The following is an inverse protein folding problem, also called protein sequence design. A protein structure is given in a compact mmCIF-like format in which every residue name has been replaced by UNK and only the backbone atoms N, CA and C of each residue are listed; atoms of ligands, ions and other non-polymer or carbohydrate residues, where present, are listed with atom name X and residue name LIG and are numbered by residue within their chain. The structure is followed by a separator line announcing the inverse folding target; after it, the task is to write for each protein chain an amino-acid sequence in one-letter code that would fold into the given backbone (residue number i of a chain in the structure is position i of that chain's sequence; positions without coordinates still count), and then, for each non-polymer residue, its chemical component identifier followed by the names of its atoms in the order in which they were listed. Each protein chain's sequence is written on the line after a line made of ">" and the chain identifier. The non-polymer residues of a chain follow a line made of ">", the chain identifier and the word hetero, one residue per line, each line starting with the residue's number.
data_IF_494737311042
#
_entry.id   IF_494737311042
#
_cell.length_a   1.000
_cell.length_b   1.000
_cell.length_c   1.000
_cell.angle_alpha   90.00
_cell.angle_beta   90.00
_cell.angle_gamma   90.00
#
_symmetry.space_group_name_H-M   'P 1'
#
loop_
_entity.id
_entity.type
_entity.pdbx_description
1 polymer ?
#
# COMPACT_ATOMS: atom_id res chain seq x y z
N UNK A 1 -5.37 -55.64 -47.57
CA UNK A 1 -5.25 -55.35 -46.09
C UNK A 1 -4.31 -54.64 -45.84
N UNK A 2 -3.20 -53.85 -46.19
CA UNK A 2 -2.18 -53.08 -45.53
C UNK A 2 -2.19 -51.80 -45.62
N UNK A 3 -2.94 -50.75 -46.30
CA UNK A 3 -3.36 -49.47 -46.00
C UNK A 3 -4.50 -49.44 -45.19
N UNK A 4 -5.29 -49.80 -44.84
CA UNK A 4 -6.05 -49.37 -43.96
C UNK A 4 -4.96 -49.55 -42.29
N UNK A 5 -4.70 -50.56 -42.20
CA UNK A 5 -3.73 -50.66 -40.91
C UNK A 5 -2.67 -49.60 -41.06
N UNK A 6 -1.82 -49.13 -41.77
CA UNK A 6 -0.89 -48.11 -41.76
C UNK A 6 -1.54 -46.52 -41.57
N UNK A 7 -3.24 -46.80 -42.45
CA UNK A 7 -3.65 -44.94 -42.06
C UNK A 7 -4.14 -45.36 -40.54
N UNK A 8 -4.75 -46.54 -40.21
CA UNK A 8 -4.97 -46.41 -38.64
C UNK A 8 -3.96 -45.99 -37.91
N UNK A 9 -2.55 -46.60 -37.97
CA UNK A 9 -1.56 -46.45 -36.95
C UNK A 9 -0.94 -44.93 -37.20
N UNK A 10 -1.33 -44.46 -38.50
CA UNK A 10 -1.23 -42.83 -38.47
C UNK A 10 -1.66 -41.62 -37.94
N UNK A 11 -3.66 -42.33 -37.97
CA UNK A 11 -4.06 -41.18 -37.52
C UNK A 11 -4.01 -41.61 -36.01
N UNK A 12 -3.66 -42.86 -35.42
CA UNK A 12 -3.27 -42.96 -33.79
C UNK A 12 -1.80 -42.31 -33.28
N UNK A 13 -0.88 -42.48 -34.01
CA UNK A 13 0.32 -41.53 -34.02
C UNK A 13 0.02 -39.87 -34.17
N UNK A 14 -1.48 -39.46 -35.15
CA UNK A 14 -1.35 -37.86 -34.60
C UNK A 14 -2.31 -37.18 -33.76
N UNK A 15 -3.03 -38.67 -33.15
CA UNK A 15 -4.06 -38.75 -32.16
C UNK A 15 -2.99 -38.62 -30.70
N UNK A 16 -1.62 -38.96 -30.37
CA UNK A 16 -0.84 -39.14 -29.39
C UNK A 16 0.20 -37.99 -29.22
N UNK A 17 0.40 -37.09 -31.28
CA UNK A 17 1.02 -36.00 -30.43
C UNK A 17 0.03 -35.02 -30.22
N UNK A 18 -0.81 -34.93 -28.90
CA UNK A 18 -1.15 -34.15 -27.91
C UNK A 18 0.05 -33.42 -27.28
N UNK A 19 0.96 -32.48 -27.75
CA UNK A 19 1.50 -32.09 -26.64
C UNK A 19 1.55 -32.15 -25.75
N UNK A 20 1.73 -32.59 -24.60
CA UNK A 20 1.48 -32.36 -23.00
C UNK A 20 2.23 -31.08 -22.67
N UNK A 21 1.57 -30.28 -22.96
CA UNK A 21 2.00 -28.81 -22.90
C UNK A 21 1.10 -27.66 -24.06
N UNK A 22 -0.06 -27.60 -24.28
CA UNK A 22 -0.84 -26.14 -25.10
C UNK A 22 -0.27 -25.52 -23.80
N UNK A 23 0.48 -24.61 -23.24
CA UNK A 23 0.43 -23.29 -22.27
C UNK A 23 -1.13 -22.56 -22.00
N UNK A 24 -1.67 -23.39 -20.74
CA UNK A 24 -2.51 -22.62 -20.64
C UNK A 24 -2.90 -21.12 -20.95
N UNK A 25 -3.41 -20.39 -21.97
CA UNK A 25 -3.53 -18.98 -22.08
C UNK A 25 -3.11 -18.29 -20.58
N UNK A 26 -2.42 -17.33 -20.57
CA UNK A 26 -2.42 -16.41 -18.96
C UNK A 26 -3.11 -15.25 -18.91
N UNK A 27 -3.58 -14.88 -17.58
CA UNK A 27 -3.72 -13.72 -17.44
C UNK A 27 -2.86 -12.74 -16.59
N UNK A 28 -2.09 -11.80 -17.20
CA UNK A 28 -1.36 -11.25 -16.38
C UNK A 28 -2.01 -9.92 -15.14
N UNK A 29 -1.21 -9.93 -14.35
CA UNK A 29 -1.40 -8.56 -13.65
C UNK A 29 0.46 -7.97 -13.45
N UNK A 30 0.07 -6.82 -13.56
CA UNK A 30 1.71 -6.23 -13.34
C UNK A 30 1.49 -6.04 -11.50
N UNK A 31 2.31 -5.43 -10.84
CA UNK A 31 2.69 -5.22 -9.45
C UNK A 31 4.40 -4.11 -9.77
N UNK A 32 4.39 -3.05 -9.27
CA UNK A 32 5.30 -1.77 -9.48
C UNK A 32 5.17 -1.46 -8.05
N UNK A 33 6.52 -1.94 -7.30
CA UNK A 33 7.30 -1.63 -6.15
C UNK A 33 8.21 -1.42 -5.92
N UNK A 34 8.97 -0.44 -4.91
CA UNK A 34 10.55 -0.43 -4.37
C UNK A 34 10.61 -1.67 -4.16
N UNK A 35 12.01 -2.78 -4.86
CA UNK A 35 12.57 -3.85 -4.40
C UNK A 35 13.76 -3.35 -4.03
N UNK A 36 14.73 -2.48 -4.07
CA UNK A 36 15.77 -1.95 -3.52
C UNK A 36 15.65 -0.50 -3.41
N UNK A 37 16.75 0.02 -2.60
CA UNK A 37 17.08 1.41 -1.85
C UNK A 37 16.52 1.11 -0.59
N UNK A 38 16.56 2.19 -0.40
CA UNK A 38 15.77 2.92 1.21
C UNK A 38 14.38 2.39 1.48
N UNK A 39 13.71 2.27 0.33
CA UNK A 39 12.17 1.87 0.71
C UNK A 39 11.76 -0.07 0.16
N UNK A 40 12.99 -0.44 0.16
CA UNK A 40 12.80 -1.82 -0.24
C UNK A 40 11.72 -2.65 0.77
N UNK A 41 11.75 -2.62 1.73
CA UNK A 41 11.01 -2.92 3.10
C UNK A 41 8.99 -3.10 2.62
N UNK A 42 9.22 -2.18 1.62
CA UNK A 42 7.69 -2.14 1.25
C UNK A 42 7.44 -3.23 0.06
N UNK A 43 8.70 -3.19 -0.98
CA UNK A 43 8.39 -4.49 -2.06
C UNK A 43 8.30 -5.60 -1.57
N UNK A 44 9.14 -5.99 -0.81
CA UNK A 44 9.56 -7.13 0.07
C UNK A 44 8.42 -7.64 0.85
N UNK A 45 7.80 -6.64 1.59
CA UNK A 45 6.61 -6.76 2.25
C UNK A 45 5.23 -7.35 1.19
N UNK A 46 4.99 -6.42 0.00
CA UNK A 46 3.85 -6.69 -1.05
C UNK A 46 4.01 -7.61 -1.60
N UNK A 47 5.06 -8.02 -1.99
CA UNK A 47 5.20 -9.12 -3.09
C UNK A 47 4.90 -10.82 -2.58
N UNK A 48 4.58 -11.25 -1.49
CA UNK A 48 4.82 -12.20 -1.04
C UNK A 48 3.04 -11.81 -0.55
N UNK A 49 2.52 -11.34 -0.27
CA UNK A 49 0.88 -10.88 -0.13
C UNK A 49 0.58 -11.27 -1.72
N UNK A 50 0.98 -10.39 -2.51
CA UNK A 50 0.05 -10.57 -3.74
C UNK A 50 0.64 -11.85 -4.82
N UNK A 51 2.01 -12.96 -4.30
CA UNK A 51 1.72 -14.10 -4.60
C UNK A 51 0.99 -14.67 -4.01
N UNK A 52 0.67 -14.94 -2.85
CA UNK A 52 -0.27 -15.61 -2.00
C UNK A 52 -1.88 -15.34 -2.39
N UNK A 53 -2.10 -14.26 -2.77
CA UNK A 53 -3.26 -14.35 -3.87
C UNK A 53 -3.79 -15.08 -4.78
N UNK A 54 -2.69 -14.43 -5.64
CA UNK A 54 -2.29 -15.38 -7.33
C UNK A 54 -2.23 -17.02 -6.55
N UNK A 55 -1.48 -17.30 -6.01
CA UNK A 55 -1.55 -18.75 -5.66
C UNK A 55 -2.73 -19.57 -5.09
N UNK A 56 -3.78 -18.61 -4.19
CA UNK A 56 -4.91 -19.22 -4.29
C UNK A 56 -5.92 -19.37 -5.11
N UNK A 57 -5.70 -18.24 -6.29
CA UNK A 57 -6.74 -18.14 -7.17
C UNK A 57 -5.86 -19.27 -8.54
N UNK A 58 -4.68 -19.52 -8.61
CA UNK A 58 -4.43 -20.36 -9.48
C UNK A 58 -4.98 -21.80 -8.92
N UNK A 59 -4.21 -21.91 -8.08
CA UNK A 59 -5.35 -23.46 -7.06
C UNK A 59 -6.51 -23.84 -7.64
N UNK A 60 -7.59 -23.22 -7.22
CA UNK A 60 -8.68 -22.49 -7.63
C UNK A 60 -9.28 -23.10 -8.93
N UNK A 61 -8.46 -23.12 -9.76
CA UNK A 61 -8.04 -23.13 -11.22
C UNK A 61 -8.25 -22.36 -12.18
N UNK A 62 -7.86 -20.88 -12.09
CA UNK A 62 -7.59 -19.52 -12.49
C UNK A 62 -9.25 -19.30 -12.50
N UNK A 63 -8.99 -18.13 -13.68
CA UNK A 63 -9.66 -17.10 -13.94
C UNK A 63 -10.46 -17.55 -15.25
N UNK A 64 -11.52 -18.35 -15.69
CA UNK A 64 -12.53 -19.30 -16.68
C UNK A 64 -11.32 -20.26 -16.98
N UNK A 65 -10.65 -20.79 -15.84
CA UNK A 65 -9.73 -22.25 -16.68
C UNK A 65 -8.15 -21.07 -17.14
N UNK A 66 -8.01 -19.87 -17.17
CA UNK A 66 -6.55 -19.08 -17.11
C UNK A 66 -5.39 -19.15 -16.02
N UNK A 67 -4.48 -19.03 -16.25
CA UNK A 67 -3.93 -18.76 -14.73
C UNK A 67 -3.61 -17.44 -15.14
N UNK A 68 -3.41 -17.07 -13.58
CA UNK A 68 -2.67 -15.38 -13.49
C UNK A 68 -1.10 -15.40 -13.42
N UNK A 69 -0.67 -14.34 -13.99
CA UNK A 69 1.11 -14.29 -13.58
C UNK A 69 1.25 -13.34 -13.02
N UNK A 70 2.30 -13.09 -12.12
CA UNK A 70 2.53 -11.54 -12.14
C UNK A 70 3.68 -11.14 -12.50
N UNK A 71 3.48 -9.82 -13.57
CA UNK A 71 4.73 -9.24 -14.00
C UNK A 71 5.45 -8.01 -13.22
N UNK A 72 6.55 -8.38 -12.42
CA UNK A 72 6.76 -7.49 -10.82
C UNK A 72 7.88 -6.73 -11.57
N UNK A 73 7.96 -5.53 -11.34
CA UNK A 73 8.99 -4.06 -11.70
C UNK A 73 9.55 -3.32 -10.35
N UNK A 74 10.44 -3.49 -10.24
CA UNK A 74 11.31 -1.83 -9.44
C UNK A 74 10.88 -0.58 -9.80
N UNK A 75 10.15 0.15 -9.07
CA UNK A 75 10.67 1.27 -8.83
C UNK A 75 11.58 2.35 -8.40
N UNK A 76 12.54 1.65 -7.52
CA UNK A 76 13.64 2.50 -6.39
C UNK A 76 12.89 3.07 -5.47
N UNK A 77 11.44 3.38 -5.02
CA UNK A 77 10.46 4.23 -4.90
C UNK A 77 10.89 5.93 -5.34
N UNK A 78 11.44 6.02 -6.73
CA UNK A 78 11.66 6.88 -7.49
C UNK A 78 10.77 7.51 -8.64
N UNK A 79 10.32 9.12 -8.37
CA UNK A 79 9.32 9.31 -9.41
C UNK A 79 9.03 8.61 -10.73
N UNK A 80 10.50 8.86 -11.55
CA UNK A 80 10.67 8.99 -12.78
C UNK A 80 10.93 7.64 -13.22
N UNK A 81 11.58 7.01 -12.41
CA UNK A 81 11.52 5.29 -12.36
C UNK A 81 10.07 4.53 -12.20
N UNK A 82 9.33 5.11 -11.66
CA UNK A 82 8.16 4.64 -11.89
C UNK A 82 7.09 5.04 -13.09
N UNK A 83 6.83 6.55 -13.49
CA UNK A 83 6.65 6.64 -15.11
C UNK A 83 7.32 5.18 -16.03
N UNK A 84 8.73 4.92 -15.88
CA UNK A 84 9.64 4.04 -16.74
C UNK A 84 8.83 2.59 -16.65
N UNK A 85 8.34 2.31 -15.49
CA UNK A 85 7.83 0.76 -15.94
C UNK A 85 6.25 0.76 -15.93
N UNK A 86 5.53 1.66 -15.98
CA UNK A 86 4.30 1.97 -16.54
C UNK A 86 4.34 1.75 -18.10
N UNK A 87 5.68 2.51 -18.95
CA UNK A 87 5.62 1.75 -20.64
C UNK A 87 6.21 0.48 -20.54
N UNK A 88 6.91 -0.13 -19.54
CA UNK A 88 7.05 -1.94 -19.26
C UNK A 88 6.53 -3.07 -19.06
N UNK A 89 5.19 -2.24 -18.22
CA UNK A 89 3.93 -3.05 -18.52
C UNK A 89 2.94 -2.73 -19.85
N UNK A 90 3.21 -2.01 -20.41
CA UNK A 90 2.14 -2.05 -21.73
C UNK A 90 2.46 -2.06 -22.52
N UNK A 91 4.15 -2.43 -22.70
CA UNK A 91 4.77 -3.93 -23.95
C UNK A 91 3.83 -4.75 -23.89
N UNK A 92 3.24 -5.85 -23.10
CA UNK A 92 2.79 -6.71 -23.03
C UNK A 92 1.54 -6.37 -22.85
N UNK A 93 0.58 -6.86 -23.88
CA UNK A 93 -1.18 -6.86 -24.24
C UNK A 93 -1.79 -7.41 -22.77
N UNK A 94 -1.41 -8.40 -22.54
CA UNK A 94 -1.43 -9.71 -21.44
C UNK A 94 -2.01 -9.33 -20.40
N UNK A 95 -1.40 -8.06 -20.13
CA UNK A 95 -0.94 -7.13 -18.50
C UNK A 95 -2.31 -6.28 -18.73
N UNK A 96 -3.73 -6.48 -17.75
CA UNK A 96 -5.00 -6.49 -18.08
C UNK A 96 -4.94 -5.32 -16.80
N UNK A 97 -3.97 -5.50 -15.81
CA UNK A 97 -4.70 -4.22 -14.54
C UNK A 97 -2.99 -4.01 -13.95
N UNK A 98 -2.66 -3.14 -13.12
CA UNK A 98 -1.76 -2.88 -12.34
C UNK A 98 -1.76 -2.75 -10.87
N UNK A 99 -0.83 -3.47 -9.94
CA UNK A 99 -0.98 -3.01 -8.41
C UNK A 99 0.08 -2.20 -8.11
N UNK A 100 0.48 -1.37 -7.55
CA UNK A 100 1.19 -0.60 -6.96
C UNK A 100 0.55 1.03 -6.68
N UNK A 101 1.60 2.09 -6.96
CA UNK A 101 3.26 1.67 -6.36
C UNK A 101 3.71 1.89 -4.94
N UNK A 102 2.68 2.09 -3.99
CA UNK A 102 2.44 2.34 -2.34
C UNK A 102 3.20 3.18 -1.69
N UNK A 103 3.80 4.25 -2.78
CA UNK A 103 4.55 5.47 -1.81
C UNK A 103 3.80 6.66 -2.96
N UNK A 104 3.55 7.31 -2.45
CA UNK A 104 2.72 8.91 -2.48
C UNK A 104 3.08 9.50 -3.89
N UNK A 105 4.45 9.53 -3.80
CA UNK A 105 4.78 10.15 -4.80
C UNK A 105 5.29 9.54 -6.36
N UNK A 106 5.75 8.29 -6.12
CA UNK A 106 5.84 7.13 -7.19
C UNK A 106 4.23 6.81 -7.98
N UNK A 107 3.44 6.83 -7.04
CA UNK A 107 1.51 6.75 -7.87
C UNK A 107 1.35 7.98 -8.23
N UNK A 108 1.14 9.32 -7.80
CA UNK A 108 0.89 10.50 -8.66
C UNK A 108 1.90 10.82 -9.69
N UNK A 109 3.32 10.56 -9.45
CA UNK A 109 4.13 10.67 -10.62
C UNK A 109 3.64 9.62 -11.93
N UNK A 110 3.06 8.50 -11.99
CA UNK A 110 2.99 7.78 -13.25
C UNK A 110 1.24 7.53 -13.41
N UNK A 111 0.59 8.26 -12.22
CA UNK A 111 -0.86 8.45 -12.53
C UNK A 111 -0.95 8.55 -13.96
N UNK A 112 -0.56 9.78 -14.70
CA UNK A 112 -1.19 10.24 -16.21
C UNK A 112 -0.73 9.41 -17.12
N UNK A 113 0.52 8.94 -16.90
CA UNK A 113 1.11 7.73 -17.86
C UNK A 113 0.04 6.08 -18.01
N UNK A 114 -0.24 5.77 -16.63
CA UNK A 114 -1.53 4.93 -16.92
C UNK A 114 -2.75 5.11 -17.28
N UNK A 115 -3.07 6.66 -17.30
CA UNK A 115 -4.04 6.96 -18.42
C UNK A 115 -4.07 6.88 -19.50
N UNK A 116 -2.71 7.49 -19.90
CA UNK A 116 -2.49 7.50 -21.20
C UNK A 116 -2.40 5.93 -22.21
N UNK A 117 -1.84 5.48 -21.11
CA UNK A 117 -2.21 4.05 -22.03
C UNK A 117 -3.06 2.52 -21.56
N UNK A 118 -3.74 3.21 -21.02
CA UNK A 118 -5.28 2.78 -20.41
C UNK A 118 -5.05 1.63 -19.83
N UNK A 119 -4.41 1.61 -18.81
CA UNK A 119 -3.82 0.37 -18.38
C UNK A 119 -4.45 0.73 -16.66
N UNK A 120 -5.46 0.49 -15.61
CA UNK A 120 -6.26 0.54 -14.68
C UNK A 120 -4.80 0.61 -13.62
N UNK A 121 -4.85 0.83 -12.97
CA UNK A 121 -3.88 1.15 -11.82
C UNK A 121 -4.70 0.82 -10.30
N UNK A 122 -4.68 -0.11 -9.57
CA UNK A 122 -5.16 -0.06 -8.03
C UNK A 122 -4.25 0.05 -7.15
N UNK A 123 -4.19 1.21 -6.09
CA UNK A 123 -2.80 2.13 -5.97
C UNK A 123 -3.72 0.86 -4.08
N UNK A 124 -2.94 0.01 -3.73
CA UNK A 124 -3.25 0.26 -2.38
C UNK A 124 -3.00 0.96 -0.90
N UNK A 125 -2.04 1.47 -1.67
CA UNK A 125 -1.50 2.56 -0.60
C UNK A 125 -0.87 3.49 -0.64
N UNK A 126 -0.90 5.01 -0.44
CA UNK A 126 0.05 6.03 -1.04
C UNK A 126 -1.14 6.75 -1.65
N UNK A 127 -2.08 6.81 -1.95
CA UNK A 127 -2.82 7.73 -2.39
C UNK A 127 -3.97 8.46 -1.06
N UNK A 128 -3.63 9.79 -1.00
CA UNK A 128 -4.68 11.03 -0.23
C UNK A 128 -6.17 11.11 -0.86
N UNK A 129 -7.25 10.92 -0.13
CA UNK A 129 -8.06 12.19 -0.57
C UNK A 129 -7.47 13.43 -0.99
N UNK A 130 -8.36 13.68 -2.12
CA UNK A 130 -8.00 15.00 -3.07
C UNK A 130 -7.12 14.81 -4.00
N UNK A 131 -6.94 13.54 -4.30
CA UNK A 131 -6.09 12.97 -5.60
C UNK A 131 -8.12 12.50 -6.41
N UNK A 132 -8.28 13.50 -7.66
CA UNK A 132 -8.66 13.42 -8.59
C UNK A 132 -8.48 12.11 -9.58
N UNK A 133 -8.50 11.32 -9.22
CA UNK A 133 -7.87 10.16 -10.66
C UNK A 133 -9.01 10.88 -12.16
N UNK A 134 -8.27 11.06 -13.39
CA UNK A 134 -8.04 11.46 -14.23
C UNK A 134 -9.37 12.41 -15.26
N UNK A 135 -9.11 13.56 -15.35
CA UNK A 135 -10.25 14.10 -16.15
C UNK A 135 -11.11 13.43 -16.91
N UNK A 136 -12.07 13.91 -17.89
CA UNK A 136 -13.25 14.13 -18.08
C UNK A 136 -13.19 12.48 -19.55
N UNK A 137 -11.81 11.70 -19.37
CA UNK A 137 -12.03 10.58 -20.37
C UNK A 137 -12.19 9.39 -19.47
N UNK A 138 -12.25 9.30 -18.17
CA UNK A 138 -12.70 8.36 -17.15
C UNK A 138 -11.44 8.16 -16.42
N UNK A 139 -11.54 7.24 -15.04
CA UNK A 139 -10.63 7.08 -14.40
C UNK A 139 -9.73 5.81 -14.48
N UNK A 140 -8.37 5.95 -14.87
CA UNK A 140 -7.48 4.78 -14.65
C UNK A 140 -6.46 4.09 -13.47
N UNK A 141 -7.17 5.34 -12.40
CA UNK A 141 -6.07 5.05 -11.28
C UNK A 141 -6.79 5.32 -9.51
N UNK A 142 -7.02 4.01 -9.15
CA UNK A 142 -8.19 3.71 -8.88
C UNK A 142 -7.11 3.53 -7.24
N UNK A 143 -7.49 3.64 -5.94
CA UNK A 143 -6.72 4.00 -4.42
C UNK A 143 -7.94 3.20 -3.33
N UNK A 144 -7.25 2.64 -2.52
CA UNK A 144 -7.91 2.23 -0.94
C UNK A 144 -6.92 3.56 -0.37
N UNK A 145 -7.71 4.65 -0.17
CA UNK A 145 -7.11 5.86 0.54
C UNK A 145 -8.06 6.21 1.31
N UNK A 146 -7.33 6.81 2.28
CA UNK A 146 -7.03 7.25 3.85
C UNK A 146 -7.35 8.84 3.55
N UNK A 147 -8.69 9.44 4.69
CA UNK A 147 -8.45 10.99 4.45
C UNK A 147 -7.59 11.46 5.39
N UNK A 148 -6.94 12.43 4.21
CA UNK A 148 -5.49 13.04 5.26
C UNK A 148 -6.03 14.26 6.39
N UNK A 149 -6.93 14.47 5.97
CA UNK A 149 -7.06 15.83 6.86
C UNK A 149 -7.56 14.70 8.04
N UNK A 150 -8.92 13.45 8.00
CA UNK A 150 -9.34 12.96 9.18
C UNK A 150 -7.91 12.06 10.03
N UNK A 151 -6.41 11.29 9.19
CA UNK A 151 -5.41 11.29 10.03
C UNK A 151 -4.56 11.85 10.81
N UNK A 152 -3.99 13.35 9.63
CA UNK A 152 -3.25 14.30 10.23
C UNK A 152 -4.07 14.96 11.58
N UNK A 153 -5.71 15.30 11.82
CA UNK A 153 -5.64 15.59 12.98
C UNK A 153 -6.29 14.36 13.98
N UNK A 154 -6.16 13.16 13.80
CA UNK A 154 -5.98 12.70 14.99
C UNK A 154 -4.59 12.27 15.49
N UNK A 155 -3.89 12.70 14.65
CA UNK A 155 -2.07 12.73 14.85
C UNK A 155 -1.73 13.60 15.72
N UNK A 156 -2.17 15.55 15.22
CA UNK A 156 -2.14 16.38 15.61
C UNK A 156 -2.90 16.21 17.34
N UNK A 157 -3.97 15.84 17.02
CA UNK A 157 -5.15 15.88 18.50
C UNK A 157 -4.28 15.06 19.53
N UNK A 158 -3.54 13.65 19.53
CA UNK A 158 -3.32 13.12 20.27
C UNK A 158 -1.37 13.59 20.45
N UNK A 159 -0.70 14.27 19.40
CA UNK A 159 0.29 15.36 19.48
C UNK A 159 0.15 15.95 21.18
N UNK A 160 -1.09 17.05 20.93
CA UNK A 160 -1.70 18.24 22.01
C UNK A 160 -1.45 17.80 23.13
N UNK A 161 -2.06 16.86 22.99
CA UNK A 161 -2.78 15.74 24.32
C UNK A 161 -1.52 15.96 25.28
N UNK A 162 -0.31 15.09 24.83
CA UNK A 162 0.84 14.75 24.70
C UNK A 162 2.09 16.02 25.39
N UNK A 163 1.57 17.24 25.15
CA UNK A 163 2.57 18.60 24.22
C UNK A 163 1.81 19.33 25.53
N UNK A 164 1.99 19.34 26.81
CA UNK A 164 1.19 20.05 27.93
C UNK A 164 1.58 22.16 27.21
N UNK A 165 3.10 22.43 27.25
CA UNK A 165 3.89 23.54 26.51
C UNK A 165 3.42 23.80 25.20
N UNK A 166 2.39 22.83 24.48
CA UNK A 166 2.45 22.91 23.29
C UNK A 166 3.71 22.95 22.08
N UNK A 167 4.87 22.77 22.80
CA UNK A 167 6.37 22.46 21.67
C UNK A 167 5.97 20.99 20.88
N UNK A 168 5.48 20.93 19.72
CA UNK A 168 5.32 20.29 18.77
C UNK A 168 6.04 20.43 17.68
N UNK A 169 6.92 19.80 16.87
CA UNK A 169 7.73 19.83 15.70
C UNK A 169 7.29 18.40 14.79
N UNK A 170 6.86 19.09 13.60
CA UNK A 170 6.57 18.26 12.37
C UNK A 170 7.90 18.12 11.55
N UNK A 171 8.57 16.76 11.70
CA UNK A 171 9.78 16.69 10.94
C UNK A 171 9.06 15.51 9.38
N UNK A 172 9.28 16.55 8.51
CA UNK A 172 8.41 15.60 7.09
C UNK A 172 9.85 15.99 6.27
N UNK A 173 9.42 14.96 4.93
CA UNK A 173 10.33 14.62 3.77
C UNK A 173 9.70 15.95 3.28
N UNK A 174 11.03 15.89 2.38
CA UNK A 174 11.48 17.37 1.83
C UNK A 174 9.98 17.41 0.76
N UNK A 175 9.51 18.55 0.09
CA UNK A 175 8.59 19.50 -0.65
C UNK A 175 7.39 18.20 -0.14
N UNK A 176 7.03 17.92 1.15
CA UNK A 176 5.93 17.94 1.36
C UNK A 176 4.61 18.33 1.24
N UNK A 177 4.79 19.88 1.21
CA UNK A 177 3.75 20.79 0.17
C UNK A 177 2.52 20.49 0.92
N UNK A 178 1.63 20.38 -0.03
CA UNK A 178 0.27 20.22 0.59
C UNK A 178 0.13 19.45 1.61
N UNK A 179 0.42 18.72 1.82
CA UNK A 179 0.51 17.90 3.29
C UNK A 179 0.27 18.18 4.22
N UNK A 180 2.19 19.16 3.89
CA UNK A 180 1.87 19.73 5.56
C UNK A 180 1.21 21.03 5.63
N UNK A 181 0.24 21.35 4.64
CA UNK A 181 -0.41 22.33 4.81
C UNK A 181 -1.72 21.79 5.81
N UNK A 182 -1.98 20.77 5.47
CA UNK A 182 -2.98 19.36 6.60
C UNK A 182 -2.72 19.41 7.85
N UNK A 183 -1.39 18.76 7.86
CA UNK A 183 -1.04 19.43 9.43
C UNK A 183 -0.91 20.58 10.05
N UNK A 184 -0.59 21.40 9.28
CA UNK A 184 -0.94 23.05 9.72
C UNK A 184 -2.67 23.41 9.80
N UNK A 185 -2.95 23.48 9.09
CA UNK A 185 -4.42 23.20 9.25
C UNK A 185 -5.48 22.61 10.27
N UNK A 186 -5.17 21.40 11.04
CA UNK A 186 -5.45 20.63 11.87
C UNK A 186 -4.87 20.99 13.10
N UNK A 187 -3.45 21.25 13.41
CA UNK A 187 -2.78 21.66 14.70
C UNK A 187 -3.66 23.24 14.52
N UNK A 188 -4.17 24.28 14.08
CA UNK A 188 -4.47 25.61 14.02
C UNK A 188 -5.74 25.45 14.50
N UNK A 189 -6.67 24.53 14.45
CA UNK A 189 -8.20 23.96 15.07
C UNK A 189 -8.27 23.30 16.35
N UNK A 190 -6.58 22.88 16.80
CA UNK A 190 -6.44 22.98 17.86
C UNK A 190 -6.16 23.37 18.87
N UNK A 191 -5.42 25.24 18.21
CA UNK A 191 -4.95 26.06 18.92
C UNK A 191 -3.35 25.88 18.70
N UNK A 192 -2.48 25.15 18.19
CA UNK A 192 -1.23 24.94 18.30
C UNK A 192 -0.79 25.50 17.20
N UNK A 193 0.86 26.15 17.09
CA UNK A 193 1.40 26.10 15.66
C UNK A 193 2.31 25.13 15.67
N UNK A 194 2.55 24.52 14.54
CA UNK A 194 4.01 23.37 14.44
C UNK A 194 4.62 24.05 14.20
N UNK A 195 5.73 23.54 14.62
CA UNK A 195 7.49 24.52 14.19
C UNK A 195 7.43 22.91 13.02
N UNK A 196 7.66 23.17 11.59
CA UNK A 196 8.31 22.02 10.44
C UNK A 196 9.75 22.32 10.47
N UNK A 197 9.91 20.95 10.00
CA UNK A 197 11.47 20.94 9.73
C UNK A 197 11.49 20.11 8.68
N UNK A 198 11.68 20.39 7.57
CA UNK A 198 11.54 19.26 6.49
C UNK A 198 13.25 18.79 6.18
N UNK A 199 13.27 17.98 5.65
CA UNK A 199 14.17 16.68 5.43
C UNK A 199 14.98 16.76 3.99
N UNK A 200 15.40 18.35 3.52
CA UNK A 200 16.15 18.83 2.98
C UNK A 200 17.37 18.62 2.59
N UNK A 201 18.04 19.33 4.13
CA UNK A 201 19.60 19.37 4.03
C UNK A 201 20.02 18.66 4.81
N UNK A 202 21.46 18.51 4.48
CA UNK A 202 22.20 17.74 5.60
C UNK A 202 22.21 17.47 7.07
N UNK A 203 22.29 18.71 7.68
CA UNK A 203 21.61 18.93 9.01
C UNK A 203 19.94 19.23 9.57
N UNK A 204 18.92 18.92 8.54
CA UNK A 204 17.91 19.52 9.38
C UNK A 204 17.64 18.36 10.76
N UNK A 205 18.13 17.06 11.30
CA UNK A 205 18.19 16.65 12.33
C UNK A 205 18.38 17.28 13.14
N UNK A 206 19.62 18.05 13.35
CA UNK A 206 20.63 19.31 13.83
C UNK A 206 19.22 19.98 14.30
N UNK A 207 18.27 20.77 13.12
CA UNK A 207 17.64 21.97 13.37
C UNK A 207 16.02 21.08 14.45
N UNK A 208 15.48 19.54 14.33
CA UNK A 208 14.50 19.81 15.30
C UNK A 208 15.37 19.27 16.31
N UNK A 209 16.99 18.36 16.56
CA UNK A 209 17.52 18.91 18.12
C UNK A 209 17.41 20.33 18.75
N UNK A 210 17.93 21.26 18.29
CA UNK A 210 17.48 22.63 18.06
C UNK A 210 16.54 23.48 18.80
N UNK A 211 15.21 22.22 18.55
CA UNK A 211 14.26 22.84 19.10
C UNK A 211 13.66 22.27 20.27
N UNK A 212 13.83 20.58 20.26
CA UNK A 212 13.73 20.27 21.57
C UNK A 212 12.46 20.04 22.50
N UNK A 213 11.91 19.59 21.26
CA UNK A 213 10.42 19.26 21.42
C UNK A 213 9.78 18.22 22.07
N UNK A 214 8.56 18.58 23.04
CA UNK A 214 8.25 18.39 24.09
C UNK A 214 7.65 16.67 23.00
N UNK A 215 7.42 16.45 21.50
CA UNK A 215 5.94 15.64 20.89
C UNK A 215 7.58 16.00 19.41
N UNK A 216 7.70 15.08 18.83
CA UNK A 216 7.92 14.85 18.02
C UNK A 216 7.41 13.86 16.78
N UNK A 217 6.40 14.60 15.81
CA UNK A 217 5.74 13.98 14.90
C UNK A 217 6.19 13.60 13.40
N UNK A 218 6.69 12.68 12.75
CA UNK A 218 7.01 11.98 12.11
C UNK A 218 6.13 11.74 10.63
N UNK A 219 6.73 12.61 9.60
CA UNK A 219 5.86 12.22 8.43
C UNK A 219 7.08 11.94 7.68
N UNK A 220 8.03 11.48 7.72
CA UNK A 220 9.00 10.29 7.32
C UNK A 220 9.39 8.92 7.07
N UNK A 221 10.04 8.55 6.07
CA UNK A 221 10.60 7.35 5.95
C UNK A 221 10.89 6.56 7.40
N UNK A 222 10.77 5.31 7.20
CA UNK A 222 11.45 4.84 8.84
C UNK A 222 12.88 4.92 8.90
N UNK A 223 13.62 4.78 8.03
CA UNK A 223 15.43 5.30 8.06
C UNK A 223 15.42 6.55 8.52
N UNK A 224 15.02 7.69 8.15
CA UNK A 224 14.74 9.31 8.39
C UNK A 224 14.61 9.12 9.75
N UNK A 225 13.42 8.55 10.38
CA UNK A 225 12.63 8.86 11.39
C UNK A 225 13.26 8.24 12.27
N UNK A 226 13.85 7.10 12.02
CA UNK A 226 14.87 6.40 13.17
C UNK A 226 16.24 7.22 13.63
N UNK A 227 16.80 7.66 12.75
CA UNK A 227 18.06 8.17 12.37
C UNK A 227 17.79 9.67 13.22
N UNK A 228 16.58 10.37 13.34
CA UNK A 228 16.24 11.47 13.70
C UNK A 228 16.01 11.72 15.17
N UNK A 229 15.35 10.13 15.63
CA UNK A 229 14.98 9.84 16.91
C UNK A 229 16.07 9.10 17.69
N UNK A 230 17.04 8.45 16.99
CA UNK A 230 18.21 8.58 17.63
C UNK A 230 19.29 9.06 18.38
N UNK A 231 19.41 10.47 17.22
CA UNK A 231 20.08 11.26 17.81
C UNK A 231 19.83 12.16 18.41
N UNK A 232 18.25 12.33 18.79
CA UNK A 232 17.56 13.24 20.09
C UNK A 232 17.87 12.15 21.14
N UNK A 233 17.82 10.86 20.99
CA UNK A 233 18.00 9.79 22.33
C UNK A 233 19.34 10.15 23.09
N UNK A 234 19.76 10.09 21.95
CA UNK A 234 21.82 10.47 22.33
C UNK A 234 22.15 12.00 23.15
N UNK A 235 21.53 12.86 22.87
CA UNK A 235 21.17 14.27 23.04
C UNK A 235 20.63 14.35 24.66
N UNK A 236 20.38 12.88 25.38
CA UNK A 236 19.51 12.79 26.43
C UNK A 236 17.89 13.12 26.51
N UNK A 237 17.20 13.69 25.03
CA UNK A 237 15.81 13.66 24.77
C UNK A 237 15.20 12.61 25.54
N UNK A 238 13.83 13.03 26.06
CA UNK A 238 12.91 12.36 26.54
C UNK A 238 11.30 12.57 26.22
N UNK A 239 10.89 13.39 25.35
CA UNK A 239 9.90 13.93 24.08
C UNK A 239 9.04 12.33 24.28
N UNK A 240 8.04 13.13 23.05
CA UNK A 240 7.18 11.52 22.84
C UNK A 240 7.32 11.35 20.98
N UNK A 241 7.63 10.24 20.72
CA UNK A 241 7.16 10.26 19.11
C UNK A 241 6.15 9.67 18.75
N UNK A 242 5.49 10.31 17.84
CA UNK A 242 4.07 9.64 16.95
C UNK A 242 4.73 10.00 15.79
N UNK A 243 3.71 9.30 14.57
CA UNK A 243 3.92 9.02 13.18
C UNK A 243 2.85 8.06 12.63
N UNK A 244 3.39 8.10 11.38
CA UNK A 244 2.19 7.47 10.55
C UNK A 244 2.58 5.46 9.92
N UNK A 245 1.68 5.32 9.27
CA UNK A 245 2.34 4.02 9.06
C UNK A 245 3.92 3.04 8.78
N UNK A 246 4.77 4.51 8.09
CA UNK A 246 6.16 4.28 8.33
C UNK A 246 6.88 3.67 9.30
N UNK A 247 6.32 4.40 10.59
CA UNK A 247 7.02 3.87 11.94
C UNK A 247 6.54 2.97 12.40
N UNK A 248 5.61 1.70 11.58
CA UNK A 248 5.44 0.29 11.74
C UNK A 248 6.68 -0.93 10.98
N UNK A 249 7.11 0.28 10.19
CA UNK A 249 8.34 -0.65 9.23
C UNK A 249 9.23 -0.79 10.25
N UNK A 250 10.15 -2.28 10.21
CA UNK A 250 11.10 -2.76 11.30
C UNK A 250 12.38 -2.04 11.03
N UNK A 251 12.78 -1.69 9.85
CA UNK A 251 13.60 -0.37 9.78
C UNK A 251 13.59 0.81 10.99
N UNK A 252 12.70 1.00 11.14
CA UNK A 252 12.17 2.13 12.20
C UNK A 252 12.81 1.66 13.99
N UNK A 253 12.88 0.72 14.01
CA UNK A 253 13.12 0.87 15.41
C UNK A 253 14.89 -0.23 15.30
N UNK A 254 14.86 -0.53 14.18
CA UNK A 254 16.21 -1.07 14.15
C UNK A 254 17.69 -0.09 13.85
N UNK A 255 17.24 1.15 13.24
CA UNK A 255 17.93 2.49 13.32
C UNK A 255 17.95 3.42 14.89
N UNK A 256 16.70 3.51 15.14
CA UNK A 256 16.17 4.06 16.45
C UNK A 256 16.70 3.91 17.81
N UNK A 257 17.36 2.02 18.03
CA UNK A 257 17.70 1.88 19.15
C UNK A 257 16.78 2.17 20.08
N UNK A 258 17.38 1.55 21.32
CA UNK A 258 16.53 2.16 22.35
C UNK A 258 15.45 3.66 22.67
N UNK A 259 15.86 4.49 21.95
CA UNK A 259 14.95 5.41 21.48
C UNK A 259 13.86 5.83 20.69
N UNK A 260 13.55 4.07 20.15
CA UNK A 260 12.32 3.45 19.14
C UNK A 260 11.38 3.43 20.38
N UNK A 261 11.50 2.88 21.43
CA UNK A 261 10.42 2.47 22.79
C UNK A 261 9.61 4.03 23.23
N UNK A 262 7.81 3.13 22.82
CA UNK A 262 6.97 4.20 23.53
C UNK A 262 6.44 4.82 22.29
N UNK A 263 7.51 4.88 21.32
CA UNK A 263 7.08 5.63 19.81
C UNK A 263 5.54 5.24 19.37
N UNK A 264 4.92 6.14 19.34
CA UNK A 264 3.28 5.50 18.61
C UNK A 264 3.33 6.25 17.38
N UNK A 265 2.42 5.38 16.49
CA UNK A 265 2.00 5.53 15.53
C UNK A 265 0.24 5.21 15.03
N UNK A 266 -0.07 5.65 14.40
CA UNK A 266 -1.56 5.51 13.49
C UNK A 266 -1.02 4.96 12.10
N UNK A 267 -1.92 3.98 11.74
CA UNK A 267 -1.68 3.72 10.81
C UNK A 267 -3.61 2.74 10.31
N UNK A 268 -4.27 3.09 9.17
CA UNK A 268 -5.28 2.51 8.49
C UNK A 268 -5.07 0.94 8.44
N UNK A 269 -3.79 0.41 8.44
CA UNK A 269 -3.52 -1.41 8.18
C UNK A 269 -3.10 -1.76 9.54
N UNK A 270 -3.97 -2.44 10.08
CA UNK A 270 -3.67 -3.02 11.26
C UNK A 270 -3.07 -4.04 11.13
N UNK A 271 -2.16 -5.00 11.56
CA UNK A 271 -1.09 -5.91 12.19
C UNK A 271 -2.35 -7.24 11.41
N UNK A 272 -1.77 -8.11 10.74
CA UNK A 272 -2.51 -9.54 10.73
C UNK A 272 -2.88 -10.09 11.95
N UNK A 273 -2.04 -10.26 12.95
CA UNK A 273 -2.84 -10.75 14.14
C UNK A 273 -3.27 -10.25 14.52
N UNK A 274 -3.81 -8.73 14.79
CA UNK A 274 -5.09 -8.19 15.90
C UNK A 274 -6.33 -7.73 14.52
N UNK A 275 -6.49 -8.37 13.77
CA UNK A 275 -7.62 -8.91 12.83
C UNK A 275 -7.49 -10.68 12.73
N UNK A 276 -9.50 -10.16 12.86
CA UNK A 276 -10.57 -11.67 12.38
C UNK A 276 -9.59 -12.33 11.48
N UNK A 277 -9.02 -13.48 11.83
CA UNK A 277 -8.61 -14.88 10.82
C UNK A 277 -7.08 -14.42 9.97
N UNK A 278 -6.62 -13.36 10.79
CA UNK A 278 -5.57 -12.91 10.11
C UNK A 278 -4.15 -13.81 10.40
N UNK A 279 -4.31 -14.68 11.68
CA UNK A 279 -3.28 -15.24 11.79
C UNK A 279 -3.28 -16.61 10.77
N UNK A 280 -4.34 -16.60 10.00
CA UNK A 280 -4.33 -17.57 9.10
C UNK A 280 -3.76 -17.10 8.00
N UNK A 281 -4.31 -15.99 7.97
CA UNK A 281 -3.11 -15.37 6.41
C UNK A 281 -1.73 -15.77 6.93
N UNK A 282 -1.28 -14.58 7.56
CA UNK A 282 0.61 -14.78 8.50
C UNK A 282 1.24 -16.61 7.84
N UNK A 283 0.05 -17.16 8.63
CA UNK A 283 0.37 -18.91 8.50
C UNK A 283 0.86 -19.11 6.56
N UNK A 284 -0.11 -18.40 5.96
CA UNK A 284 -0.34 -18.66 4.54
C UNK A 284 1.06 -17.86 3.46
N UNK A 285 0.97 -16.57 4.41
CA UNK A 285 2.04 -15.52 4.03
C UNK A 285 3.37 -16.13 4.30
N UNK A 286 3.75 -17.02 5.68
CA UNK A 286 4.74 -17.47 5.99
C UNK A 286 5.49 -18.94 4.72
N UNK A 287 4.33 -19.58 4.37
CA UNK A 287 4.81 -20.72 3.30
C UNK A 287 5.45 -19.89 2.12
N UNK A 288 4.49 -18.88 1.56
CA UNK A 288 5.12 -18.30 0.09
C UNK A 288 6.36 -17.39 0.36
N UNK A 289 6.96 -16.94 1.50
CA UNK A 289 7.97 -16.01 2.00
C UNK A 289 8.85 -16.73 2.64
N UNK A 290 9.03 -18.01 2.41
CA UNK A 290 9.75 -19.10 3.09
C UNK A 290 10.09 -18.75 5.10
N UNK A 291 9.31 -18.36 5.21
CA UNK A 291 9.14 -17.88 6.97
C UNK A 291 9.62 -16.28 7.37
N UNK A 292 9.35 -15.52 6.15
CA UNK A 292 9.17 -14.40 6.84
C UNK A 292 8.38 -14.28 7.32
N UNK A 293 7.89 -13.23 8.16
CA UNK A 293 6.59 -12.44 8.68
C UNK A 293 6.15 -11.64 8.06
N UNK A 294 4.87 -11.51 7.85
CA UNK A 294 3.84 -10.43 7.27
C UNK A 294 4.27 -9.43 7.93
N UNK A 295 4.53 -8.17 7.25
CA UNK A 295 4.68 -6.51 7.98
C UNK A 295 3.14 -5.69 7.53
N UNK A 296 3.30 -4.81 7.61
CA UNK A 296 2.13 -3.34 7.74
C UNK A 296 1.65 -3.61 6.45
N UNK A 297 2.09 -3.98 5.48
CA UNK A 297 1.58 -3.68 3.65
C UNK A 297 1.29 -4.95 3.68
N UNK A 298 1.38 -6.10 4.29
CA UNK A 298 1.55 -7.24 3.67
C UNK A 298 -0.36 -7.67 3.18
N UNK A 299 -1.20 -7.31 4.34
CA UNK A 299 -2.41 -7.23 4.56
C UNK A 299 -3.16 -6.47 3.63
N UNK A 300 -3.21 -5.22 2.94
CA UNK A 300 -3.56 -4.03 2.34
C UNK A 300 -2.84 -5.05 1.02
N UNK A 301 -1.75 -5.13 0.90
CA UNK A 301 -1.91 -5.53 -0.71
C UNK A 301 -2.32 -6.99 -0.96
N UNK A 302 -2.19 -7.66 -0.26
CA UNK A 302 -3.33 -9.06 -0.55
C UNK A 302 -4.78 -8.71 -0.33
N UNK A 303 -5.77 -8.06 0.10
CA UNK A 303 -6.35 -7.68 -0.28
C UNK A 303 -7.04 -6.82 -1.52
N UNK A 304 -6.37 -5.92 -1.93
CA UNK A 304 -5.97 -5.02 -3.43
C UNK A 304 -5.92 -5.75 -4.10
N UNK A 305 -4.93 -7.17 -4.41
CA UNK A 305 -4.73 -7.63 -4.96
C UNK A 305 -5.78 -8.25 -4.94
N UNK A 306 -6.75 -9.25 -4.15
CA UNK A 306 -7.96 -10.03 -4.31
C UNK A 306 -8.85 -9.01 -5.11
N UNK A 307 -9.08 -8.00 -4.64
CA UNK A 307 -10.18 -7.19 -4.95
C UNK A 307 -9.58 -6.62 -6.80
N UNK A 308 -8.55 -6.70 -6.82
CA UNK A 308 -8.06 -6.46 -8.47
C UNK A 308 -8.50 -7.76 -9.14
N UNK A 309 -8.07 -8.79 -8.58
CA UNK A 309 -8.51 -9.85 -9.41
C UNK A 309 -9.57 -10.55 -9.67
N UNK A 310 -10.83 -9.97 -8.45
CA UNK A 310 -12.36 -9.90 -8.65
C UNK A 310 -12.96 -9.08 -9.67
N UNK A 311 -11.88 -7.56 -10.00
CA UNK A 311 -12.73 -7.45 -11.11
C UNK A 311 -11.80 -7.96 -12.57
N UNK A 312 -10.64 -8.35 -12.16
CA UNK A 312 -10.52 -9.59 -13.88
C UNK A 312 -11.31 -10.40 -13.94
N UNK A 313 -12.10 -11.15 -12.83
CA UNK A 313 -13.08 -11.91 -13.18
C UNK A 313 -14.21 -11.84 -13.86
N UNK A 314 -14.47 -10.67 -12.97
CA UNK A 314 -16.04 -9.51 -13.17
C UNK A 314 -15.84 -9.38 -15.06
N UNK A 315 -15.28 -8.96 -15.35
CA UNK A 315 -14.36 -8.27 -16.94
C UNK A 315 -14.37 -9.21 -17.53
N UNK A 316 -13.48 -10.69 -17.22
CA UNK A 316 -13.64 -12.07 -18.17
C UNK A 316 -15.08 -12.17 -18.29
N UNK A 317 -15.98 -12.85 -17.35
CA UNK A 317 -17.23 -13.59 -17.53
C UNK A 317 -18.65 -12.47 -18.08
N UNK A 318 -17.69 -11.38 -17.82
CA UNK A 318 -18.98 -10.45 -19.03
C UNK A 318 -18.45 -10.49 -20.20
N UNK A 319 -17.48 -11.03 -20.85
CA UNK A 319 -16.73 -11.32 -22.00
C UNK A 319 -15.68 -10.18 -22.37
N UNK A 320 -15.53 -9.37 -21.56
CA UNK A 320 -14.36 -8.36 -22.12
C UNK A 320 -13.20 -8.34 -21.39
N UNK A 321 -12.64 -9.06 -21.41
CA UNK A 321 -10.79 -9.44 -20.94
C UNK A 321 -10.68 -8.92 -21.58
N UNK A 322 -10.49 -7.83 -21.30
CA UNK A 322 -9.74 -6.12 -21.67
C UNK A 322 -9.46 -5.28 -20.47
N UNK A 323 -8.18 -4.14 -20.84
CA UNK A 323 -7.87 -3.31 -19.76
C UNK A 323 -9.41 -2.34 -19.54
N UNK A 324 -9.88 -1.90 -20.70
CA UNK A 324 -11.43 -1.05 -19.94
C UNK A 324 -12.71 -1.48 -19.52
N UNK A 325 -12.64 -3.28 -19.81
CA UNK A 325 -13.55 -4.05 -18.85
C UNK A 325 -13.03 -4.20 -17.81
N UNK A 326 -12.18 -3.73 -17.14
CA UNK A 326 -11.23 -4.44 -15.67
C UNK A 326 -11.94 -2.95 -15.16
N UNK A 327 -11.18 -1.76 -16.33
CA UNK A 327 -11.45 -0.40 -15.34
C UNK A 327 -13.22 -0.25 -15.30
N UNK A 328 -13.77 -0.45 -16.29
CA UNK A 328 -15.16 -0.80 -15.82
C UNK A 328 -15.35 -1.00 -14.42
N UNK A 329 -14.99 -2.60 -14.63
CA UNK A 329 -15.40 -3.32 -12.72
C UNK A 329 -14.73 -3.14 -11.95
N UNK A 330 -13.76 -2.17 -11.84
CA UNK A 330 -13.05 -1.55 -10.81
C UNK A 330 -13.83 -0.07 -10.34
N UNK A 331 -14.53 0.60 -11.34
CA UNK A 331 -15.47 1.70 -11.09
C UNK A 331 -17.16 0.87 -10.84
N UNK A 332 -17.19 0.21 -10.87
CA UNK A 332 -18.93 -0.89 -10.17
C UNK A 332 -18.30 -1.14 -8.74
N UNK A 333 -16.51 -1.83 -8.66
CA UNK A 333 -16.76 -2.61 -7.48
C UNK A 333 -17.01 -1.86 -6.20
N UNK A 334 -17.94 -2.70 -5.45
CA UNK A 334 -18.35 -3.13 -4.07
C UNK A 334 -17.83 -4.58 -3.71
N UNK A 335 -16.77 -4.33 -2.60
CA UNK A 335 -16.73 -5.49 -1.62
C UNK A 335 -16.12 -5.11 -0.89
N UNK A 336 -16.20 -6.48 0.40
CA UNK A 336 -15.69 -6.49 2.00
C UNK A 336 -14.95 -7.25 1.99
N UNK A 337 -13.96 -6.55 2.20
CA UNK A 337 -12.23 -6.61 2.58
C UNK A 337 -12.41 -7.09 4.24
N UNK A 338 -11.15 -8.00 4.60
CA UNK A 338 -11.30 -8.01 6.16
C UNK A 338 -11.09 -6.76 7.09
N UNK A 339 -10.92 -5.74 6.27
CA UNK A 339 -10.49 -4.63 7.05
C UNK A 339 -11.62 -2.91 6.72
N UNK A 340 -12.06 -3.31 5.78
CA UNK A 340 -12.85 -2.48 5.59
C UNK A 340 -14.42 -3.27 4.24
N UNK A 341 -15.05 -2.14 4.05
CA UNK A 341 -15.84 -2.59 2.98
C UNK A 341 -15.42 -1.19 2.38
N UNK A 342 -15.13 -1.79 0.69
CA UNK A 342 -14.14 -0.92 -0.19
C UNK A 342 -15.27 -0.38 -1.17
N UNK A 343 -15.51 0.59 -1.81
CA UNK A 343 -16.32 0.71 -2.37
C UNK A 343 -15.31 2.34 -3.60
N UNK A 344 -14.93 0.93 -5.19
CA UNK A 344 -13.86 1.64 -5.51
C UNK A 344 -14.70 2.34 -7.02
N UNK A 345 -15.37 3.61 -7.15
CA UNK A 345 -16.10 4.22 -7.85
C UNK A 345 -16.98 6.06 -7.82
N UNK A 346 -17.29 6.67 -8.95
CA UNK A 346 -17.14 7.76 -8.41
C UNK A 346 -16.58 8.86 -7.92
N UNK A 347 -16.61 9.14 -6.22
CA UNK A 347 -15.17 9.72 -6.25
C UNK A 347 -14.15 8.90 -5.38
N UNK A 348 -13.86 7.58 -6.10
CA UNK A 348 -12.55 6.73 -5.88
C UNK A 348 -12.06 6.32 -4.38
N UNK A 349 -13.25 7.20 -3.60
CA UNK A 349 -12.75 6.82 -2.24
C UNK A 349 -13.49 5.80 -1.40
N UNK A 350 -13.15 4.96 -0.55
CA UNK A 350 -13.44 3.78 0.54
C UNK A 350 -14.49 4.64 1.28
N UNK A 351 -15.59 4.61 1.43
CA UNK A 351 -16.28 4.66 2.65
C UNK A 351 -15.62 3.89 3.83
N UNK A 352 -14.85 5.26 4.91
CA UNK A 352 -14.29 4.79 6.16
C UNK A 352 -12.82 3.90 6.58
N UNK A 353 -12.04 3.41 6.11
CA UNK A 353 -10.94 2.74 6.43
C UNK A 353 -10.67 3.09 7.81
N UNK A 354 -11.00 2.29 9.08
CA UNK A 354 -10.75 2.47 10.28
C UNK A 354 -9.06 3.04 10.54
N UNK A 355 -9.11 3.30 11.67
CA UNK A 355 -7.49 4.10 12.04
C UNK A 355 -7.50 3.25 13.42
N UNK A 356 -5.88 2.38 13.36
CA UNK A 356 -5.28 2.36 14.70
C UNK A 356 -4.06 2.69 15.21
N UNK A 357 -4.12 3.07 16.33
CA UNK A 357 -2.92 3.46 17.48
C UNK A 357 -2.38 1.86 17.58
N UNK A 358 -0.91 2.11 17.44
CA UNK A 358 0.29 1.12 17.91
C UNK A 358 0.83 2.10 18.96
N UNK A 359 1.37 1.00 19.23
CA UNK A 359 3.18 1.46 20.50
C UNK A 359 3.79 0.74 20.00
N UNK A 360 5.17 1.05 19.82
CA UNK A 360 6.28 0.36 19.37
C UNK A 360 6.98 0.03 21.09
N UNK A 361 6.97 -1.56 21.51
CA UNK A 361 7.36 -2.15 22.74
C UNK A 361 9.29 -1.94 22.59
N UNK A 362 9.09 -2.63 23.86
CA UNK A 362 10.81 -2.42 24.35
C UNK A 362 11.88 -3.18 23.52
N UNK A 363 10.57 -4.64 22.95
CA UNK A 363 11.40 -5.58 21.99
C UNK A 363 11.53 -4.89 20.63
N UNK A 364 10.81 -3.89 20.20
CA UNK A 364 11.40 -3.02 19.04
C UNK A 364 9.62 -3.54 18.23
N UNK A 365 8.72 -4.50 18.80
CA UNK A 365 7.51 -4.96 18.13
C UNK A 365 6.31 -3.58 18.43
N UNK A 366 5.17 -3.49 17.33
CA UNK A 366 4.39 -2.98 17.48
C UNK A 366 3.41 -4.06 18.60
N UNK A 367 2.62 -2.62 19.73
CA UNK A 367 1.48 -3.78 20.28
C UNK A 367 0.27 -2.25 19.96
N UNK A 368 -0.81 -3.29 19.56
CA UNK A 368 -2.31 -2.73 19.33
C UNK A 368 -2.78 -1.50 20.51
N UNK A 369 -2.83 -0.23 20.71
CA UNK A 369 -3.78 0.22 21.31
C UNK A 369 -5.12 0.23 21.37
N UNK A 370 -5.54 0.19 20.20
CA UNK A 370 -7.04 0.43 19.50
C UNK A 370 -7.46 1.00 18.48
N UNK A 371 -8.77 0.88 18.29
CA UNK A 371 -8.92 2.33 17.25
C UNK A 371 -8.94 3.14 17.27
N UNK A 372 -9.05 4.67 16.75
CA UNK A 372 -9.05 5.72 16.63
C UNK A 372 -10.84 6.37 16.79
N UNK A 373 -11.10 6.53 17.66
CA UNK A 373 -12.54 6.95 18.00
C UNK A 373 -12.91 8.11 16.08
N UNK A 374 -14.57 7.35 16.16
CA UNK A 374 -15.04 8.08 15.23
C UNK A 374 -15.53 9.85 15.61
N UNK A 375 -14.91 10.55 15.12
CA UNK A 375 -15.14 12.03 14.95
C UNK A 375 -16.40 12.00 14.73
N UNK A 376 -16.93 13.18 15.79
CA UNK A 376 -18.39 13.47 16.15
C UNK A 376 -19.25 14.07 14.90
N UNK A 377 -17.96 14.79 13.98
CA UNK A 377 -18.40 15.02 12.65
C UNK A 377 -18.86 14.08 11.59
N UNK A 378 -18.93 12.70 11.62
CA UNK A 378 -18.60 11.37 10.92
C UNK A 378 -19.88 11.50 10.78
N UNK A 379 -20.83 11.54 9.41
CA UNK A 379 -22.24 11.45 9.16
C UNK A 379 -22.80 10.53 9.55
N UNK A 380 -22.11 9.19 9.63
CA UNK A 380 -22.80 7.29 9.86
C UNK A 380 -22.10 7.31 11.34
N UNK A 381 -21.77 8.47 12.03
CA UNK A 381 -21.88 7.90 13.86
C UNK A 381 -22.79 7.99 15.02
N UNK A 382 -24.19 7.98 13.85
CA UNK A 382 -25.39 7.72 14.95
C UNK A 382 -26.59 6.74 14.36
N UNK A 383 -25.87 5.64 14.20
CA UNK A 383 -26.67 4.12 13.82
C UNK A 383 -26.04 3.16 15.03
#
# INVERSE_FOLDING_TARGET
>A
MPAALVLATLLTLVAACRFPGSVRPTLKIGLVAPFEGRYRYVGYDVIYAVRLALREVNDAGGIDGRGVELMAFDDWGDPGLAVDQVGKLNVDPQVLAALGHFRRETTLASADAYTDVGLPLLAATGLDMGFEPGGDDGAYVFGLTVDLERFATALVRRAVALAPDRQVVLATEARAGARAEVFAAAAAEHGVTLTMVEAEHESWQQDVLGYYPEVLLCDLDPVAAGEVVALLGEGGWRGEVLGGPALSAGDFPAVAGEAAEGALFLTPWPFPGDVAGGEGFAELYREVSNGIEPGPLALPAYEATRLLLGAVEDAVEGGEATREGVTSALEELEAEGRLAVFQLGGSGVPARIPLYWYRIGDDGVPMLLGQEAASRTDPGALE
#
